data_IF_521250935095
#
_entry.id   IF_521250935095
#
_cell.length_a   1.000
_cell.length_b   1.000
_cell.length_c   1.000
_cell.angle_alpha   90.00
_cell.angle_beta   90.00
_cell.angle_gamma   90.00
#
_symmetry.space_group_name_H-M   'P 1'
#
loop_
_entity.id
_entity.type
_entity.pdbx_description
1 polymer ?
#
# COMPACT_ATOMS: atom_id res chain seq x y z
N UNK A 1 4.31 -11.49 -16.62
CA UNK A 1 4.76 -11.42 -15.21
C UNK A 1 3.62 -12.46 -14.49
N UNK A 2 3.55 -13.39 -14.05
CA UNK A 2 3.02 -14.43 -13.19
C UNK A 2 2.49 -13.84 -11.86
N UNK A 3 1.78 -13.20 -11.42
CA UNK A 3 1.14 -12.98 -9.82
C UNK A 3 2.50 -13.42 -8.81
N UNK A 4 2.40 -14.85 -9.07
CA UNK A 4 3.79 -15.75 -8.14
C UNK A 4 4.79 -15.14 -8.06
N UNK A 5 5.53 -14.85 -9.29
CA UNK A 5 6.91 -14.02 -9.78
C UNK A 5 6.54 -12.49 -9.26
N UNK A 6 5.61 -11.93 -8.94
CA UNK A 6 5.76 -10.48 -8.42
C UNK A 6 5.70 -10.65 -6.74
N UNK A 7 4.98 -11.50 -6.18
CA UNK A 7 5.14 -11.62 -5.03
C UNK A 7 6.55 -12.04 -4.45
N UNK A 8 7.09 -12.87 -5.37
CA UNK A 8 8.19 -13.67 -4.43
C UNK A 8 9.22 -12.44 -4.87
N UNK A 9 9.29 -11.80 -6.22
CA UNK A 9 10.23 -10.73 -5.73
C UNK A 9 10.21 -9.64 -5.08
N UNK A 10 8.70 -9.23 -3.93
CA UNK A 10 8.55 -8.32 -3.06
C UNK A 10 9.01 -9.07 -1.96
N UNK A 11 8.41 -10.52 -2.05
CA UNK A 11 9.26 -11.09 -0.59
C UNK A 11 10.82 -11.02 -0.65
N UNK A 12 11.23 -11.10 -1.67
CA UNK A 12 13.06 -11.10 -1.70
C UNK A 12 14.05 -9.53 -2.09
N UNK A 13 12.95 -8.76 -1.58
CA UNK A 13 13.53 -7.14 -1.27
C UNK A 13 12.99 -6.94 0.13
N UNK A 14 11.94 -7.69 0.57
CA UNK A 14 11.53 -7.67 2.22
C UNK A 14 12.44 -8.42 3.06
N UNK A 15 13.36 -8.94 2.14
CA UNK A 15 14.82 -10.27 3.13
C UNK A 15 15.53 -9.06 3.20
N UNK A 16 15.64 -7.99 2.77
CA UNK A 16 16.80 -7.28 3.08
C UNK A 16 16.59 -5.54 4.08
N UNK A 17 15.24 -5.99 4.95
CA UNK A 17 14.90 -5.13 5.87
C UNK A 17 15.32 -5.89 7.17
N UNK A 18 16.05 -4.88 7.76
CA UNK A 18 16.21 -5.66 9.09
C UNK A 18 15.32 -4.98 10.17
N UNK A 19 14.22 -4.63 10.24
CA UNK A 19 12.92 -4.27 10.74
C UNK A 19 11.83 -5.27 10.71
N UNK A 20 11.72 -6.85 9.61
CA UNK A 20 11.07 -7.59 9.10
C UNK A 20 11.58 -8.79 9.54
N UNK A 21 11.54 -9.79 11.12
CA UNK A 21 12.17 -10.71 11.04
C UNK A 21 11.01 -11.78 10.68
N UNK A 22 11.09 -13.05 10.10
CA UNK A 22 10.09 -13.95 9.97
C UNK A 22 8.82 -13.63 8.95
N UNK A 23 8.53 -14.72 8.12
CA UNK A 23 7.57 -14.87 7.14
C UNK A 23 6.38 -14.31 7.47
N UNK A 24 5.79 -14.48 8.80
CA UNK A 24 4.37 -13.89 9.18
C UNK A 24 4.68 -12.32 9.31
N UNK A 25 5.59 -11.64 9.50
CA UNK A 25 5.53 -10.23 9.59
C UNK A 25 5.87 -9.66 7.99
N UNK A 26 6.35 -10.49 7.32
CA UNK A 26 6.65 -9.98 5.89
C UNK A 26 4.95 -10.20 5.17
N UNK A 27 4.37 -11.03 5.21
CA UNK A 27 2.85 -11.79 5.22
C UNK A 27 1.61 -10.39 5.58
N UNK A 28 2.35 -9.48 7.08
CA UNK A 28 1.25 -8.45 7.63
C UNK A 28 1.56 -7.29 6.32
N UNK A 29 3.00 -7.09 6.04
CA UNK A 29 3.23 -6.13 5.59
C UNK A 29 2.69 -5.62 4.16
N UNK A 30 2.40 -7.31 3.68
CA UNK A 30 2.11 -6.93 2.27
C UNK A 30 0.92 -7.04 2.28
N UNK A 31 -0.08 -7.19 3.40
CA UNK A 31 -1.83 -7.95 3.31
C UNK A 31 -2.30 -6.30 3.24
N UNK A 32 -1.43 -5.03 4.30
CA UNK A 32 -2.08 -4.05 4.70
C UNK A 32 -1.88 -3.26 3.21
N UNK A 33 -0.58 -3.47 1.98
CA UNK A 33 -0.11 -2.87 1.25
C UNK A 33 -1.47 -3.25 0.14
N UNK A 34 -1.83 -4.53 0.11
CA UNK A 34 -2.66 -5.16 -0.93
C UNK A 34 -3.98 -4.71 -0.77
N UNK A 35 -4.67 -4.54 0.18
CA UNK A 35 -5.99 -4.00 0.79
C UNK A 35 -6.04 -2.36 0.51
N UNK A 36 -5.47 -1.78 0.61
CA UNK A 36 -5.01 -0.46 0.23
C UNK A 36 -5.50 -0.17 -0.93
N UNK A 37 -4.33 -1.04 -1.78
CA UNK A 37 -4.61 -0.91 -3.52
C UNK A 37 -5.63 -1.64 -3.68
N UNK A 38 -6.44 -2.79 -3.83
CA UNK A 38 -7.43 -3.04 -3.81
C UNK A 38 -8.76 -2.33 -3.57
N UNK A 39 -8.50 -1.71 -2.29
CA UNK A 39 -9.92 -0.45 -1.93
C UNK A 39 -9.74 0.53 -2.73
N UNK A 40 -8.36 1.10 -3.30
CA UNK A 40 -8.31 1.92 -3.87
C UNK A 40 -8.78 1.98 -5.42
N UNK A 41 -8.73 0.50 -6.15
CA UNK A 41 -8.69 0.33 -7.64
C UNK A 41 -10.73 0.15 -7.37
N UNK A 42 -11.18 -0.39 -6.17
CA UNK A 42 -12.41 -0.45 -6.02
C UNK A 42 -12.85 0.91 -6.09
N UNK A 43 -12.46 1.61 -5.38
CA UNK A 43 -13.03 3.14 -5.46
C UNK A 43 -13.15 3.53 -6.91
N UNK A 44 -11.82 3.57 -7.57
CA UNK A 44 -11.59 4.22 -8.77
C UNK A 44 -12.99 3.71 -9.59
N UNK A 45 -13.32 2.48 -10.09
CA UNK A 45 -14.11 1.87 -10.69
C UNK A 45 -15.67 2.53 -10.02
N UNK A 46 -15.88 2.33 -8.78
CA UNK A 46 -17.57 2.62 -8.26
C UNK A 46 -17.63 4.11 -8.45
N UNK A 47 -16.66 5.32 -8.33
CA UNK A 47 -16.51 6.68 -8.61
C UNK A 47 -17.02 7.08 -10.01
N UNK A 48 -16.45 6.13 -10.90
CA UNK A 48 -16.51 6.11 -12.86
C UNK A 48 -18.00 5.66 -13.04
N UNK A 49 -18.48 4.42 -11.93
CA UNK A 49 -20.25 4.00 -12.21
C UNK A 49 -21.04 5.10 -11.53
N UNK A 50 -20.90 5.50 -10.35
CA UNK A 50 -21.59 5.88 -9.19
C UNK A 50 -21.50 7.26 -9.26
N UNK A 51 -22.07 8.44 -9.92
CA UNK A 51 -22.08 10.07 -9.37
C UNK A 51 -21.45 10.38 -7.92
N UNK A 52 -22.19 9.84 -6.84
CA UNK A 52 -22.66 10.22 -5.50
C UNK A 52 -21.72 9.16 -4.56
N UNK A 53 -20.83 8.53 -5.15
CA UNK A 53 -20.09 7.87 -4.48
C UNK A 53 -18.89 8.23 -3.65
N UNK A 54 -18.98 8.14 -2.43
CA UNK A 54 -17.79 8.53 -1.73
C UNK A 54 -16.85 7.31 -1.22
N UNK A 55 -15.43 7.02 -1.48
CA UNK A 55 -14.35 6.58 -0.44
C UNK A 55 -14.60 6.70 0.67
N UNK A 56 -14.52 5.55 1.53
CA UNK A 56 -14.48 5.21 2.69
C UNK A 56 -12.91 5.66 3.20
N UNK A 57 -12.17 5.90 2.59
CA UNK A 57 -10.81 6.42 3.10
C UNK A 57 -10.38 7.47 1.77
N UNK A 58 -10.25 8.71 3.59
CA UNK A 58 -9.47 9.55 3.45
C UNK A 58 -8.56 9.79 1.72
N UNK A 59 -8.91 11.03 0.95
CA UNK A 59 -8.40 11.23 -0.01
C UNK A 59 -6.57 11.02 0.23
N UNK A 60 -6.24 11.94 1.16
CA UNK A 60 -4.35 11.93 1.91
C UNK A 60 -4.45 10.45 2.27
N UNK A 61 -5.18 9.41 2.54
CA UNK A 61 -4.49 8.13 2.30
C UNK A 61 -4.66 6.90 1.25
N UNK A 62 -5.48 7.72 0.40
CA UNK A 62 -5.80 6.71 -1.14
C UNK A 62 -4.43 6.10 -1.28
N UNK A 63 -4.74 5.54 -1.77
CA UNK A 63 -3.20 4.60 -2.65
C UNK A 63 -2.89 5.22 -3.91
N UNK A 64 -3.58 5.75 -4.52
CA UNK A 64 -3.28 6.80 -6.09
C UNK A 64 -2.65 8.27 -5.28
N UNK A 65 -2.75 8.43 -4.16
CA UNK A 65 -2.61 9.79 -3.60
C UNK A 65 -0.63 9.71 -3.27
N UNK A 66 -0.19 8.26 -2.86
CA UNK A 66 0.97 8.71 -1.99
C UNK A 66 1.48 7.56 -2.52
N UNK A 67 1.15 6.48 -3.34
CA UNK A 67 2.03 4.97 -3.28
C UNK A 67 1.98 4.56 -5.06
N UNK A 68 1.18 5.59 -5.93
CA UNK A 68 1.09 5.28 -7.08
C UNK A 68 1.57 5.90 -8.42
N UNK A 69 2.88 6.80 -7.83
CA UNK A 69 3.91 7.22 -8.31
C UNK A 69 5.41 6.96 -8.13
N UNK A 70 6.12 6.01 -9.03
CA UNK A 70 7.14 5.61 -8.84
C UNK A 70 8.67 6.50 -8.60
N UNK A 71 8.03 7.83 -8.72
CA UNK A 71 8.89 8.97 -8.39
C UNK A 71 8.33 10.07 -6.85
N UNK A 72 7.48 8.83 -6.32
CA UNK A 72 7.11 9.38 -5.07
C UNK A 72 7.84 9.53 -4.16
N UNK A 73 7.39 9.49 -2.25
CA UNK A 73 7.97 9.73 -1.10
C UNK A 73 8.46 8.32 -1.06
N UNK A 74 9.71 8.52 -0.84
CA UNK A 74 10.48 7.46 -0.24
C UNK A 74 11.61 7.78 0.68
N UNK A 75 11.96 6.66 1.56
CA UNK A 75 12.96 6.44 2.74
C UNK A 75 12.35 7.11 3.91
N UNK A 76 12.89 8.30 4.49
CA UNK A 76 12.42 8.54 5.70
C UNK A 76 11.33 9.78 5.83
N UNK A 77 10.71 10.40 5.06
CA UNK A 77 9.37 10.49 4.66
C UNK A 77 8.43 9.98 4.32
N UNK A 78 8.91 8.72 3.47
CA UNK A 78 7.67 7.62 3.61
C UNK A 78 7.31 7.34 5.27
N UNK A 79 8.32 6.85 5.62
CA UNK A 79 8.37 5.77 7.17
C UNK A 79 7.15 7.03 7.83
N UNK A 80 7.59 8.11 8.04
CA UNK A 80 7.15 9.11 9.27
C UNK A 80 5.82 9.30 8.15
N UNK A 81 5.62 9.07 6.94
CA UNK A 81 4.12 9.19 6.61
C UNK A 81 2.97 7.64 7.03
N UNK A 82 4.04 6.81 7.01
CA UNK A 82 2.76 5.53 7.31
C UNK A 82 3.04 5.39 8.94
N UNK A 83 3.72 5.51 9.90
CA UNK A 83 3.97 5.91 11.13
C UNK A 83 3.03 6.73 11.74
N UNK A 84 3.10 7.87 11.60
CA UNK A 84 2.60 8.98 12.25
C UNK A 84 1.09 9.57 11.83
N UNK A 85 0.64 8.92 10.68
CA UNK A 85 -0.24 9.86 9.81
C UNK A 85 -1.06 8.67 9.36
N UNK A 86 -1.14 7.16 9.14
CA UNK A 86 -1.38 6.89 8.18
C UNK A 86 -1.96 5.18 9.23
N UNK A 87 -0.97 5.33 10.20
CA UNK A 87 -1.23 3.85 11.20
C UNK A 87 -0.85 4.59 12.41
N UNK A 88 -1.50 5.79 12.80
CA UNK A 88 -0.85 6.37 13.99
C UNK A 88 -0.69 5.71 15.80
N UNK A 89 0.04 6.01 16.26
CA UNK A 89 0.01 4.82 17.48
C UNK A 89 -0.81 5.23 18.75
#
# INVERSE_FOLDING_TARGET
MSVRNTVKSIQDIMRQDSGVDGDAQRISQLCWMFFLKIIDDQDLELEAMQKDYRSPIPKKFQWRIWAADPEGITGEPLMRFVNDELFPS
#
